data_IF_955320993640
#
_entry.id   IF_955320993640
#
_cell.length_a   1.000
_cell.length_b   1.000
_cell.length_c   1.000
_cell.angle_alpha   90.00
_cell.angle_beta   90.00
_cell.angle_gamma   90.00
#
_symmetry.space_group_name_H-M   'P 1'
#
loop_
_entity.id
_entity.type
_entity.pdbx_description
1 polymer ?
#
# COMPACT_ATOMS: atom_id res chain seq x y z
N UNK A 1 10.88 9.72 -10.36
CA UNK A 1 10.01 10.74 -9.98
C UNK A 1 8.80 10.34 -9.48
N UNK A 2 7.82 9.85 -9.76
CA UNK A 2 6.61 9.35 -8.71
C UNK A 2 6.83 8.85 -7.23
N UNK A 3 7.77 8.77 -6.73
CA UNK A 3 8.10 9.04 -5.59
C UNK A 3 7.98 9.87 -4.75
N UNK A 4 9.02 11.45 -5.38
CA UNK A 4 9.44 12.53 -5.03
C UNK A 4 8.16 13.75 -5.01
N UNK A 5 7.53 13.32 -6.30
CA UNK A 5 5.59 13.93 -6.41
C UNK A 5 5.00 13.63 -4.89
N UNK A 6 4.79 12.13 -4.94
CA UNK A 6 3.86 11.91 -3.93
C UNK A 6 4.54 11.96 -2.05
N UNK A 7 5.95 12.32 -2.08
CA UNK A 7 6.20 12.76 -0.78
C UNK A 7 5.73 14.45 -0.65
N UNK A 8 6.36 15.09 -1.96
CA UNK A 8 6.22 16.96 -1.98
C UNK A 8 4.26 16.85 -1.47
N UNK A 9 4.09 16.12 -2.41
CA UNK A 9 2.22 15.91 -1.69
C UNK A 9 1.44 15.57 -0.57
N UNK A 10 2.65 15.05 0.07
CA UNK A 10 2.14 14.52 1.57
C UNK A 10 2.32 15.26 2.43
N UNK A 11 3.35 16.71 2.19
CA UNK A 11 4.07 18.03 3.00
C UNK A 11 3.00 18.91 3.02
N UNK A 12 2.30 18.83 2.11
CA UNK A 12 1.22 20.33 1.81
C UNK A 12 0.09 19.90 3.09
N UNK A 13 -0.39 18.73 3.37
CA UNK A 13 -1.62 18.48 4.50
C UNK A 13 -0.80 18.53 5.94
N UNK A 14 0.83 17.93 5.91
CA UNK A 14 1.44 18.52 7.02
C UNK A 14 1.73 19.65 7.42
N UNK A 15 2.39 20.70 6.11
CA UNK A 15 2.74 21.84 6.70
C UNK A 15 0.78 23.00 7.07
N UNK A 16 0.05 22.49 5.91
CA UNK A 16 -1.19 22.83 6.43
C UNK A 16 -1.73 23.03 7.74
N UNK A 17 -1.67 21.81 8.45
CA UNK A 17 -1.72 21.29 9.64
C UNK A 17 -0.95 22.00 10.81
N UNK A 18 -0.05 22.65 10.18
CA UNK A 18 1.07 22.68 11.01
C UNK A 18 0.61 24.57 11.33
N UNK A 19 1.25 25.27 10.02
CA UNK A 19 0.47 26.59 10.35
C UNK A 19 -0.92 26.40 10.83
N UNK A 20 -2.12 26.20 10.55
CA UNK A 20 -3.16 25.71 11.29
C UNK A 20 -3.13 26.10 12.86
N UNK A 21 -2.08 25.27 13.35
CA UNK A 21 -2.18 25.17 15.22
C UNK A 21 -1.34 25.60 15.52
N UNK A 22 -0.09 26.81 14.79
CA UNK A 22 0.52 27.62 15.34
C UNK A 22 -0.34 29.15 15.05
N UNK A 23 -0.93 29.05 13.84
CA UNK A 23 -2.07 30.21 13.80
C UNK A 23 -2.61 30.15 15.05
N UNK A 24 -3.78 29.33 15.78
CA UNK A 24 -4.13 29.13 16.37
C UNK A 24 -3.59 29.08 17.97
N UNK A 25 -2.30 28.75 17.89
CA UNK A 25 -2.18 29.60 19.18
C UNK A 25 -1.56 30.75 19.70
N UNK A 26 -1.83 31.52 18.47
CA UNK A 26 -1.57 33.29 18.33
C UNK A 26 -2.68 34.07 18.73
N UNK A 27 -3.71 33.41 18.60
CA UNK A 27 -5.07 34.09 18.86
C UNK A 27 -5.33 34.28 19.98
N UNK A 28 -5.13 33.38 21.26
CA UNK A 28 -5.04 34.12 22.40
C UNK A 28 -3.70 34.67 23.26
N UNK A 29 -2.98 35.54 22.30
CA UNK A 29 -1.84 36.36 22.98
C UNK A 29 -0.44 35.24 23.36
N UNK A 30 -0.89 34.12 22.39
CA UNK A 30 0.32 33.53 22.35
C UNK A 30 0.21 32.35 24.08
N UNK A 31 -0.83 32.44 24.53
CA UNK A 31 -1.23 31.50 25.71
C UNK A 31 -2.84 30.94 25.39
N UNK A 32 -2.91 29.60 26.33
CA UNK A 32 -4.10 28.84 26.63
C UNK A 32 -5.05 29.72 27.29
N UNK A 33 -4.56 30.42 28.15
CA UNK A 33 -5.29 31.03 28.98
C UNK A 33 -6.05 32.33 28.37
N UNK A 34 -5.11 32.78 27.40
CA UNK A 34 -5.79 34.06 26.79
C UNK A 34 -7.11 33.51 25.88
N UNK A 35 -6.66 32.49 24.80
CA UNK A 35 -7.82 31.27 23.56
C UNK A 35 -8.90 31.28 25.12
N UNK A 36 -9.03 30.77 26.31
CA UNK A 36 -10.13 30.34 27.37
C UNK A 36 -10.71 31.58 27.82
N UNK A 37 -9.98 32.79 27.55
CA UNK A 37 -10.55 34.06 28.06
C UNK A 37 -11.70 34.51 26.67
N UNK A 38 -10.97 34.50 26.06
CA UNK A 38 -11.84 34.57 24.61
C UNK A 38 -13.28 34.04 23.78
N UNK A 39 -13.07 32.46 24.95
CA UNK A 39 -13.96 31.37 24.88
C UNK A 39 -14.15 30.66 23.84
N UNK A 40 -12.34 30.84 23.10
CA UNK A 40 -12.48 29.68 22.15
C UNK A 40 -11.70 28.24 22.32
N UNK A 41 -11.46 28.13 23.47
CA UNK A 41 -10.81 26.87 24.16
C UNK A 41 -11.61 25.50 23.93
N UNK A 42 -12.63 25.15 24.02
CA UNK A 42 -12.98 23.90 23.84
C UNK A 42 -13.18 23.34 22.25
N UNK A 43 -13.09 25.03 21.44
CA UNK A 43 -12.60 25.20 19.61
C UNK A 43 -11.35 24.55 19.28
N UNK A 44 -10.64 25.11 19.94
CA UNK A 44 -9.35 25.24 19.50
C UNK A 44 -8.48 23.88 19.91
N UNK A 45 -8.81 23.41 20.90
CA UNK A 45 -8.40 22.18 21.85
C UNK A 45 -8.79 20.85 20.87
N UNK A 46 -10.50 21.51 20.64
CA UNK A 46 -11.41 20.55 19.25
C UNK A 46 -10.62 20.42 17.59
N UNK A 47 -10.34 21.44 17.52
CA UNK A 47 -9.70 21.66 16.33
C UNK A 47 -8.02 21.09 16.12
N UNK A 48 -7.54 21.33 17.32
CA UNK A 48 -6.33 20.80 17.47
C UNK A 48 -6.41 19.44 17.77
N UNK A 49 -6.67 18.85 18.10
CA UNK A 49 -6.81 16.72 18.36
C UNK A 49 -7.35 16.44 16.96
N UNK A 50 -8.58 17.21 16.37
CA UNK A 50 -8.79 16.68 14.64
C UNK A 50 -7.77 16.94 14.09
N UNK A 51 -7.21 18.44 13.85
CA UNK A 51 -6.32 18.37 12.78
C UNK A 51 -4.88 16.99 12.96
N UNK A 52 -4.39 16.99 14.45
CA UNK A 52 -3.72 15.87 14.83
C UNK A 52 -3.56 14.45 14.26
N UNK A 53 -5.25 14.24 14.23
CA UNK A 53 -5.27 13.03 13.77
C UNK A 53 -5.23 12.45 12.43
N UNK A 54 -5.76 13.73 11.83
CA UNK A 54 -5.90 14.15 10.29
C UNK A 54 -4.13 13.99 10.15
N UNK A 55 -3.35 14.52 10.65
CA UNK A 55 -2.24 14.56 10.84
C UNK A 55 -1.30 12.52 10.68
N UNK A 56 -1.81 12.25 11.03
CA UNK A 56 -0.87 10.37 11.19
C UNK A 56 -0.86 10.07 10.14
N UNK A 57 -1.65 9.92 9.39
CA UNK A 57 -2.13 9.16 8.20
C UNK A 57 -0.51 10.14 7.10
N UNK A 58 -0.74 10.88 6.68
CA UNK A 58 0.68 11.51 5.83
C UNK A 58 1.59 11.64 6.41
N UNK A 59 1.63 11.41 7.96
CA UNK A 59 3.10 11.36 8.34
C UNK A 59 3.63 10.17 8.22
N UNK A 60 2.45 8.81 8.64
CA UNK A 60 2.97 8.09 8.29
C UNK A 60 3.60 7.62 6.94
N UNK A 61 3.05 7.68 6.26
CA UNK A 61 4.07 8.06 4.65
C UNK A 61 4.98 8.37 4.27
N UNK A 62 4.78 9.77 4.87
CA UNK A 62 6.51 10.28 5.29
C UNK A 62 7.62 9.71 5.43
N UNK A 63 6.84 8.84 6.70
CA UNK A 63 8.30 8.18 7.41
C UNK A 63 8.20 6.72 6.30
N UNK A 64 7.29 6.22 6.07
CA UNK A 64 7.40 5.04 4.75
C UNK A 64 8.39 5.19 4.00
N UNK A 65 8.06 6.48 3.15
CA UNK A 65 9.07 6.74 2.02
C UNK A 65 10.37 7.43 2.75
N UNK A 66 10.61 7.64 3.65
CA UNK A 66 11.82 8.28 4.26
C UNK A 66 12.50 6.79 4.45
N UNK A 67 11.93 5.95 5.20
CA UNK A 67 12.66 4.34 5.66
C UNK A 67 13.07 3.76 4.47
N UNK A 68 12.91 3.65 3.23
CA UNK A 68 13.01 3.02 2.39
C UNK A 68 11.75 1.61 2.47
N UNK A 69 11.17 1.60 3.51
CA UNK A 69 9.99 0.51 4.08
C UNK A 69 8.94 0.19 2.83
N UNK A 70 9.29 0.95 2.01
CA UNK A 70 8.55 0.78 0.71
C UNK A 70 8.57 -0.06 -0.55
N UNK A 71 10.23 -0.49 -0.07
CA UNK A 71 10.21 -1.73 -1.04
C UNK A 71 9.45 -3.11 -0.89
N UNK A 72 8.68 -3.62 -1.24
CA UNK A 72 7.74 -4.88 -1.38
C UNK A 72 9.40 -5.66 -2.41
N UNK A 73 9.84 -6.19 -1.96
CA UNK A 73 10.46 -7.44 -2.90
C UNK A 73 9.55 -7.91 -3.96
N UNK A 74 9.65 -7.81 -5.14
CA UNK A 74 9.04 -7.72 -6.29
C UNK A 74 7.82 -6.49 -6.67
N UNK A 75 8.48 -5.10 -5.91
CA UNK A 75 7.56 -4.41 -7.14
C UNK A 75 8.17 -3.77 -8.07
N UNK A 76 9.79 -3.76 -8.34
CA UNK A 76 10.29 -3.09 -9.32
C UNK A 76 10.28 -4.33 -10.36
N UNK A 77 9.33 -4.91 -11.17
CA UNK A 77 9.00 -5.04 -12.15
C UNK A 77 8.90 -3.72 -12.76
N UNK A 78 9.45 -2.98 -13.13
CA UNK A 78 10.16 -2.00 -14.48
C UNK A 78 9.60 -2.92 -14.92
N UNK A 79 8.30 -2.93 -15.92
CA UNK A 79 7.86 -3.64 -17.30
C UNK A 79 8.80 -2.47 -18.21
N UNK A 80 10.28 -2.35 -18.44
CA UNK A 80 10.66 -2.01 -19.83
C UNK A 80 10.70 -2.76 -20.58
N UNK A 81 10.38 -2.53 -22.02
CA UNK A 81 10.01 -3.06 -23.40
C UNK A 81 11.19 -3.78 -23.44
N UNK A 82 12.17 -4.75 -22.76
CA UNK A 82 13.19 -5.81 -22.88
C UNK A 82 13.03 -6.69 -22.05
N UNK A 83 12.23 -7.41 -21.34
CA UNK A 83 11.97 -8.86 -20.80
C UNK A 83 11.87 -9.64 -22.46
N UNK A 84 12.14 -11.02 -22.47
CA UNK A 84 11.82 -11.82 -23.48
C UNK A 84 10.53 -12.30 -22.58
N UNK A 85 9.47 -11.76 -23.25
CA UNK A 85 8.69 -12.38 -22.92
C UNK A 85 8.11 -14.44 -23.16
N UNK A 86 9.29 -14.76 -22.44
CA UNK A 86 8.29 -16.22 -22.21
C UNK A 86 6.65 -16.26 -21.70
N UNK A 87 5.82 -15.28 -22.96
CA UNK A 87 4.44 -15.16 -22.98
C UNK A 87 4.03 -16.61 -23.27
N UNK A 88 3.44 -17.29 -22.55
CA UNK A 88 2.55 -18.89 -22.94
C UNK A 88 2.35 -18.56 -24.73
N UNK A 89 3.22 -19.40 -25.32
CA UNK A 89 2.95 -19.48 -26.30
C UNK A 89 1.79 -20.30 -26.95
N UNK A 90 1.00 -20.01 -27.05
CA UNK A 90 -0.16 -20.72 -27.36
C UNK A 90 -0.20 -21.83 -28.32
N UNK A 91 0.70 -21.59 -29.13
CA UNK A 91 0.83 -21.94 -30.90
C UNK A 91 1.65 -23.20 -30.39
N UNK A 92 2.43 -22.76 -29.41
CA UNK A 92 3.92 -23.67 -29.26
C UNK A 92 3.06 -24.98 -27.97
N UNK A 93 2.26 -24.38 -27.19
CA UNK A 93 1.67 -25.27 -26.84
C UNK A 93 0.68 -26.66 -27.14
N UNK A 94 -0.12 -25.55 -28.21
CA UNK A 94 -1.07 -26.71 -28.84
C UNK A 94 -0.55 -27.50 -29.99
N UNK A 95 0.75 -27.49 -30.43
CA UNK A 95 1.63 -27.84 -31.32
C UNK A 95 2.26 -29.14 -30.16
N UNK A 96 2.54 -29.08 -28.97
CA UNK A 96 2.93 -30.05 -28.11
C UNK A 96 1.97 -30.77 -27.35
N UNK A 97 0.73 -30.42 -28.02
CA UNK A 97 -0.59 -31.19 -27.50
C UNK A 97 -0.95 -32.18 -28.65
N UNK A 98 -0.60 -31.41 -29.66
CA UNK A 98 -0.99 -32.66 -31.08
C UNK A 98 -0.20 -33.56 -31.10
N UNK A 99 1.21 -33.43 -30.40
CA UNK A 99 2.17 -33.88 -30.92
C UNK A 99 2.03 -35.14 -29.82
N UNK A 100 1.60 -34.77 -29.14
CA UNK A 100 1.39 -35.99 -27.41
C UNK A 100 -0.25 -36.81 -27.99
N UNK A 101 -0.92 -36.59 -28.91
CA UNK A 101 -1.73 -37.25 -29.62
C UNK A 101 -1.34 -37.96 -30.39
N UNK A 102 -0.67 -37.80 -30.92
CA UNK A 102 0.03 -38.85 -31.94
C UNK A 102 0.96 -40.03 -31.57
N UNK A 103 1.92 -39.70 -30.26
CA UNK A 103 2.41 -40.36 -29.25
C UNK A 103 2.09 -41.27 -28.78
N UNK A 104 1.24 -42.47 -28.69
CA UNK A 104 0.75 -43.02 -27.22
C UNK A 104 1.52 -42.81 -26.26
N UNK A 105 0.53 -42.64 -25.03
CA UNK A 105 1.59 -42.48 -23.62
C UNK A 105 1.99 -44.13 -23.17
N UNK A 106 3.44 -44.06 -22.83
CA UNK A 106 3.60 -45.27 -22.32
C UNK A 106 2.56 -45.54 -21.19
N UNK A 107 1.94 -46.83 -21.60
CA UNK A 107 0.80 -47.55 -20.12
C UNK A 107 1.96 -47.64 -18.92
N UNK A 108 1.77 -46.60 -17.99
CA UNK A 108 2.28 -46.67 -16.59
C UNK A 108 2.70 -45.53 -15.99
N UNK A 109 1.93 -44.38 -16.04
CA UNK A 109 2.03 -43.01 -15.13
C UNK A 109 1.20 -43.08 -14.29
N UNK A 110 0.47 -43.89 -13.44
CA UNK A 110 0.10 -43.51 -12.37
C UNK A 110 0.70 -42.65 -10.89
N UNK A 111 1.09 -41.92 -11.37
CA UNK A 111 1.90 -40.91 -10.38
C UNK A 111 1.21 -39.30 -11.13
N UNK A 112 0.92 -38.57 -10.04
CA UNK A 112 0.87 -38.50 -8.23
C UNK A 112 -0.18 -37.80 -8.49
N UNK A 113 -1.47 -38.18 -7.67
CA UNK A 113 -2.58 -37.40 -7.13
C UNK A 113 -1.71 -36.45 -6.14
N UNK A 114 -2.58 -35.13 -5.84
CA UNK A 114 -1.33 -34.19 -5.24
C UNK A 114 -2.82 -34.45 -3.46
N UNK A 115 -1.47 -34.67 -2.56
CA UNK A 115 -2.19 -35.03 -1.33
C UNK A 115 -2.80 -34.04 -0.79
N UNK A 116 -4.32 -34.33 -0.05
CA UNK A 116 -5.20 -32.86 0.42
C UNK A 116 -4.43 -32.60 1.60
N UNK A 117 -4.04 -31.13 1.24
CA UNK A 117 -3.13 -30.33 1.82
C UNK A 117 -3.95 -29.82 3.81
N UNK A 118 -3.59 -30.43 4.63
CA UNK A 118 -4.11 -30.24 5.83
C UNK A 118 -4.41 -29.13 6.25
N UNK A 119 -5.81 -28.58 6.38
CA UNK A 119 -6.07 -27.50 7.70
C UNK A 119 -5.74 -25.93 6.74
N UNK A 120 -6.36 -25.62 6.06
CA UNK A 120 -7.24 -24.07 5.96
C UNK A 120 -8.05 -23.62 6.34
N UNK A 121 -7.97 -22.64 7.68
CA UNK A 121 -8.55 -21.57 8.53
C UNK A 121 -9.93 -21.77 7.45
N UNK A 122 -11.25 -21.83 7.95
CA UNK A 122 -12.10 -21.32 7.67
C UNK A 122 -13.42 -22.25 7.08
N UNK A 123 -13.15 -22.97 7.42
CA UNK A 123 -14.54 -23.83 6.46
C UNK A 123 -15.19 -24.70 7.19
N UNK A 124 -16.52 -24.28 7.34
CA UNK A 124 -17.28 -24.87 8.44
C UNK A 124 -17.90 -25.79 7.57
N UNK A 125 -17.98 -27.25 7.93
CA UNK A 125 -18.24 -28.63 7.28
C UNK A 125 -20.42 -28.16 7.81
N UNK A 126 -20.96 -28.62 6.75
CA UNK A 126 -21.90 -28.99 6.68
C UNK A 126 -22.14 -30.38 7.31
#
# INVERSE_FOLDING_TARGET
MRAFIGWLLALIPVAYIGFFLWHFMGVGGGSMEGIVGIGLGPTVLGLAIVGLLFLIGPLVRMIRVASGSNRVPGANLDIGDDLPTEGFDADAAFASYMSRRETPPPAGSDLERPAPRPGGFGRKGV
#
